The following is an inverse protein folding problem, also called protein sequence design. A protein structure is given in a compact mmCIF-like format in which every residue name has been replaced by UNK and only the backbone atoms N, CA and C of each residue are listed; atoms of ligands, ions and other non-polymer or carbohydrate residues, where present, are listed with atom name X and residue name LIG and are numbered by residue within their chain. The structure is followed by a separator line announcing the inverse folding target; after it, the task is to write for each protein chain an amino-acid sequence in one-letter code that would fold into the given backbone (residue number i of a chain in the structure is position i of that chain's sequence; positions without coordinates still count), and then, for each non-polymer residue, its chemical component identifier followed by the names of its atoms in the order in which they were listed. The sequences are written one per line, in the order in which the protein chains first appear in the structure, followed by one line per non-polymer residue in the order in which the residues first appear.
data_IF_477432410166
#
_entry.id   IF_477432410166
#
_cell.length_a   1.000
_cell.length_b   1.000
_cell.length_c   1.000
_cell.angle_alpha   90.00
_cell.angle_beta   90.00
_cell.angle_gamma   90.00
#
_symmetry.space_group_name_H-M   'P 1'
#
loop_
_entity.id
_entity.type
_entity.pdbx_description
1 polymer ?
#
# COMPACT_ATOMS: atom_id res chain seq x y z
N UNK A 1 34.72 -11.68 9.78
CA UNK A 1 34.49 -11.45 8.59
C UNK A 1 33.24 -11.21 8.43
N UNK A 2 32.81 -10.19 7.50
CA UNK A 2 31.36 -10.17 8.23
C UNK A 2 30.46 -10.38 6.72
N UNK A 3 29.94 -11.80 7.50
CA UNK A 3 28.68 -12.04 6.47
C UNK A 3 27.78 -10.37 5.57
N UNK A 4 28.63 -10.63 4.55
CA UNK A 4 27.52 -10.01 3.69
C UNK A 4 25.83 -10.29 4.01
N UNK A 5 25.18 -9.81 4.63
CA UNK A 5 23.77 -10.25 4.39
C UNK A 5 23.04 -10.20 2.87
N UNK A 6 22.56 -11.24 1.95
CA UNK A 6 21.96 -10.85 0.87
C UNK A 6 21.16 -10.30 0.51
N UNK A 7 21.92 -9.36 -0.37
CA UNK A 7 21.15 -8.23 -0.59
C UNK A 7 19.15 -8.69 -1.29
N UNK A 8 18.85 -8.40 -0.93
CA UNK A 8 17.47 -8.44 -0.68
C UNK A 8 16.93 -7.93 -2.58
N UNK A 9 16.42 -8.57 -3.23
CA UNK A 9 15.86 -7.62 -4.81
C UNK A 9 14.94 -6.33 -4.66
N UNK A 10 15.04 -5.23 -5.42
CA UNK A 10 14.53 -3.79 -4.97
C UNK A 10 13.54 -4.10 -5.54
N UNK A 11 12.45 -3.17 -5.30
CA UNK A 11 10.98 -3.42 -5.52
C UNK A 11 11.14 -2.44 -6.41
N UNK A 12 9.87 -3.17 -7.47
CA UNK A 12 9.83 -2.10 -8.61
C UNK A 12 8.72 -1.22 -7.97
N UNK A 13 8.64 0.00 -8.69
CA UNK A 13 6.98 1.07 -8.43
C UNK A 13 6.17 0.67 -8.69
N UNK A 14 5.08 0.68 -8.54
CA UNK A 14 3.82 0.84 -8.38
C UNK A 14 2.80 2.02 -9.01
N UNK A 15 2.57 2.38 -10.24
CA UNK A 15 1.96 3.30 -10.70
C UNK A 15 0.24 3.55 -10.46
N UNK A 16 -0.19 1.94 -10.06
CA UNK A 16 -1.97 1.84 -9.58
C UNK A 16 -2.38 1.09 -11.16
N UNK A 17 -1.59 0.45 -12.28
CA UNK A 17 -1.88 -0.70 -12.98
C UNK A 17 -2.34 -1.99 -12.95
N UNK A 18 -3.58 -2.13 -12.95
CA UNK A 18 -4.08 -3.56 -12.56
C UNK A 18 -3.40 -5.21 -12.82
N UNK A 19 -2.76 -4.87 -13.65
CA UNK A 19 -1.96 -6.16 -14.32
C UNK A 19 -0.20 -6.29 -13.09
N UNK A 20 0.08 -4.77 -12.69
CA UNK A 20 1.38 -4.90 -11.61
C UNK A 20 1.30 -5.27 -10.59
N UNK A 21 -0.53 -5.29 -9.80
CA UNK A 21 -1.13 -5.45 -8.33
C UNK A 21 -0.18 -6.53 -7.79
N UNK A 22 -0.69 -8.02 -8.24
CA UNK A 22 -0.03 -9.03 -8.07
C UNK A 22 1.31 -9.26 -8.12
N UNK A 23 2.18 -9.36 -8.76
CA UNK A 23 3.26 -8.80 -9.07
C UNK A 23 3.97 -8.07 -8.03
N UNK A 24 3.61 -6.85 -8.19
CA UNK A 24 4.05 -5.69 -6.80
C UNK A 24 3.83 -6.23 -5.34
N UNK A 25 2.50 -6.89 -5.15
CA UNK A 25 2.13 -7.23 -3.63
C UNK A 25 2.98 -8.70 -3.61
N UNK A 26 3.62 -9.47 -3.80
CA UNK A 26 4.37 -10.89 -4.31
C UNK A 26 5.96 -10.27 -3.63
N UNK A 27 6.16 -8.87 -4.26
CA UNK A 27 7.69 -8.61 -3.76
C UNK A 27 7.53 -7.60 -2.84
N UNK A 28 6.60 -7.12 -1.90
CA UNK A 28 6.59 -6.69 -0.54
C UNK A 28 6.34 -7.15 0.21
N UNK A 29 5.41 -8.92 0.07
CA UNK A 29 5.23 -9.68 0.97
C UNK A 29 6.76 -10.49 1.18
N UNK A 30 7.26 -10.84 0.56
CA UNK A 30 8.59 -11.16 0.46
C UNK A 30 10.11 -10.55 1.50
N UNK A 31 9.34 -8.71 1.23
CA UNK A 31 10.10 -8.37 2.03
C UNK A 31 9.34 -8.30 3.62
N UNK A 32 8.67 -8.36 3.87
CA UNK A 32 8.03 -8.38 5.19
C UNK A 32 8.46 -9.67 5.84
N UNK A 33 8.62 -10.95 4.70
CA UNK A 33 9.09 -11.97 5.57
C UNK A 33 10.36 -11.80 5.85
N UNK A 34 11.12 -11.39 4.79
CA UNK A 34 12.70 -11.63 5.52
C UNK A 34 13.03 -10.69 6.43
N UNK A 35 12.47 -9.23 6.61
CA UNK A 35 12.65 -8.57 7.47
C UNK A 35 11.45 -8.30 8.48
N UNK A 36 10.38 -9.53 9.08
CA UNK A 36 9.54 -9.49 9.93
C UNK A 36 10.00 -8.31 11.02
N UNK A 37 10.67 -8.04 11.89
CA UNK A 37 11.21 -6.97 12.82
C UNK A 37 11.45 -5.86 12.10
N UNK A 38 11.59 -5.70 11.15
CA UNK A 38 11.52 -4.39 10.73
C UNK A 38 10.07 -3.57 10.61
N UNK A 39 8.97 -4.43 10.33
CA UNK A 39 7.81 -4.09 10.23
C UNK A 39 6.86 -4.79 11.04
N UNK A 40 7.31 -4.29 12.35
CA UNK A 40 6.34 -4.79 13.62
C UNK A 40 5.30 -3.80 13.94
N UNK A 41 4.96 -2.56 13.10
CA UNK A 41 3.56 -2.02 13.29
C UNK A 41 2.88 -1.81 11.98
N UNK A 42 1.48 -1.83 11.57
CA UNK A 42 0.88 -1.46 10.47
C UNK A 42 1.46 -0.10 9.66
N UNK A 43 1.69 1.14 10.98
CA UNK A 43 2.26 2.13 10.23
C UNK A 43 2.90 2.20 9.35
N UNK A 44 4.09 1.13 10.17
CA UNK A 44 5.93 0.66 8.94
C UNK A 44 5.47 0.38 7.71
N UNK A 45 4.18 -0.91 7.97
CA UNK A 45 3.85 -1.94 6.66
C UNK A 45 3.25 -1.16 5.69
N UNK A 46 2.18 -0.19 6.06
CA UNK A 46 1.60 0.89 4.80
C UNK A 46 2.78 1.83 4.46
N UNK A 47 3.03 2.63 5.39
CA UNK A 47 4.23 3.46 4.55
C UNK A 47 5.45 2.68 3.91
N UNK A 48 6.02 1.99 4.05
CA UNK A 48 6.66 0.48 3.24
C UNK A 48 6.16 0.78 1.56
N UNK A 49 5.16 0.11 1.69
CA UNK A 49 3.81 0.02 0.62
C UNK A 49 4.19 1.52 0.11
N UNK A 50 3.39 2.25 -0.10
CA UNK A 50 3.49 3.63 0.02
C UNK A 50 4.75 4.12 -0.42
N UNK A 51 5.73 4.00 0.06
CA UNK A 51 6.79 4.93 -0.33
C UNK A 51 7.52 4.07 -2.32
N UNK A 52 6.60 2.91 -2.68
CA UNK A 52 7.10 2.29 -3.53
C UNK A 52 6.02 2.91 -4.80
N UNK A 53 4.53 3.58 -4.03
CA UNK A 53 3.93 4.63 -5.00
C UNK A 53 4.83 5.25 -6.27
N UNK A 54 3.87 5.74 -7.48
CA UNK A 54 4.05 6.41 -8.52
C UNK A 54 2.58 6.72 -8.92
N UNK A 55 2.79 7.46 -9.78
CA UNK A 55 1.54 7.96 -10.55
C UNK A 55 0.14 8.04 -10.10
N UNK A 56 -0.77 7.49 -10.45
CA UNK A 56 -2.68 7.25 -9.95
C UNK A 56 -2.06 6.74 -8.03
N UNK A 57 -1.30 5.82 -8.20
CA UNK A 57 -1.28 4.81 -6.40
C UNK A 57 -0.65 5.98 -5.89
N UNK A 58 0.19 6.97 -6.43
CA UNK A 58 0.62 7.96 -5.33
C UNK A 58 -0.40 9.18 -4.73
N UNK A 59 -0.80 9.39 -5.81
CA UNK A 59 -2.01 10.38 -5.66
C UNK A 59 -3.54 10.00 -5.15
N UNK A 60 -3.59 8.64 -4.89
CA UNK A 60 -4.70 8.08 -4.44
C UNK A 60 -4.19 7.91 -2.47
N UNK A 61 -2.91 7.72 -2.52
CA UNK A 61 -2.79 7.42 -1.11
C UNK A 61 -2.16 8.94 -0.37
N UNK A 62 -2.16 9.82 -1.41
CA UNK A 62 -2.12 11.51 -1.07
C UNK A 62 -3.26 12.03 -0.18
N UNK A 63 -4.61 11.58 -1.35
CA UNK A 63 -5.78 11.93 -0.97
C UNK A 63 -6.19 11.05 0.60
N UNK A 64 -5.46 10.12 0.56
CA UNK A 64 -6.16 9.60 1.84
C UNK A 64 -5.32 10.21 2.85
N UNK A 65 -4.35 9.87 3.14
CA UNK A 65 -3.35 11.40 3.94
C UNK A 65 -4.07 12.31 4.58
N UNK A 66 -4.47 13.60 3.19
CA UNK A 66 -5.56 14.74 3.75
C UNK A 66 -6.77 14.43 3.95
N UNK A 67 -7.92 12.66 3.57
CA UNK A 67 -9.15 12.89 3.84
C UNK A 67 -8.98 12.81 5.47
N UNK A 68 -8.01 11.93 6.13
CA UNK A 68 -7.69 11.67 7.49
C UNK A 68 -7.61 12.46 8.32
N UNK A 69 -6.54 13.05 8.04
CA UNK A 69 -6.21 14.48 8.83
C UNK A 69 -6.95 15.53 8.93
N UNK A 70 -8.40 15.11 8.18
CA UNK A 70 -9.11 16.24 8.19
C UNK A 70 -10.19 15.48 8.95
N UNK A 71 -10.44 14.66 9.32
CA UNK A 71 -10.96 13.62 10.07
C UNK A 71 -11.63 14.28 11.64
N UNK A 72 -12.80 14.61 12.13
CA UNK A 72 -12.81 14.85 13.78
C UNK A 72 -12.28 13.40 14.51
N UNK A 73 -12.06 13.85 15.41
CA UNK A 73 -11.36 12.85 16.35
C UNK A 73 -12.60 12.05 17.02
N UNK A 74 -14.08 12.25 17.05
CA UNK A 74 -15.05 11.45 16.70
C UNK A 74 -15.55 10.32 15.82
N UNK A 75 -15.08 11.06 14.74
CA UNK A 75 -15.50 10.16 13.63
C UNK A 75 -15.29 8.55 13.91
N UNK A 76 -16.21 7.72 13.06
CA UNK A 76 -16.26 6.54 13.17
C UNK A 76 -15.50 6.09 12.20
N UNK A 77 -15.24 6.30 10.74
CA UNK A 77 -14.78 6.08 9.69
C UNK A 77 -13.46 5.13 9.54
N UNK A 78 -13.26 4.41 8.95
CA UNK A 78 -12.22 3.08 9.06
C UNK A 78 -11.11 4.25 8.74
N UNK A 79 -10.01 4.12 9.52
CA UNK A 79 -8.52 4.73 9.24
C UNK A 79 -7.82 3.40 8.40
N UNK A 80 -7.61 4.03 7.65
CA UNK A 80 -6.78 3.07 6.49
C UNK A 80 -5.58 2.91 7.55
N UNK A 81 -5.24 4.24 7.57
CA UNK A 81 -3.18 4.88 7.86
C UNK A 81 -3.39 3.73 9.04
N UNK A 82 -4.30 3.73 10.06
CA UNK A 82 -3.68 2.96 11.42
C UNK A 82 -4.00 1.20 11.19
N UNK A 83 -4.32 1.00 10.36
CA UNK A 83 -4.99 -0.61 9.61
C UNK A 83 -4.53 -0.65 8.77
N UNK A 84 -3.45 -1.95 8.96
CA UNK A 84 -2.97 -3.23 7.86
C UNK A 84 -3.82 -3.09 6.74
N UNK A 85 -5.19 -4.08 7.52
CA UNK A 85 -6.22 -4.78 7.12
C UNK A 85 -6.70 -4.06 5.93
N UNK A 86 -7.48 -2.96 7.18
CA UNK A 86 -8.35 -2.20 5.97
C UNK A 86 -7.79 -1.52 5.08
N UNK A 87 -6.74 -0.61 5.15
CA UNK A 87 -5.18 -0.76 4.03
C UNK A 87 -5.62 -1.76 2.86
N UNK A 88 -5.26 -2.63 2.94
CA UNK A 88 -5.12 -3.95 2.20
C UNK A 88 -6.26 -4.47 1.15
N UNK A 89 -7.68 -3.48 2.49
CA UNK A 89 -9.02 -4.38 1.59
C UNK A 89 -9.10 -3.17 0.65
N UNK A 90 -9.16 -1.69 1.08
CA UNK A 90 -9.33 -0.46 -0.27
C UNK A 90 -8.30 -0.52 -1.15
N UNK A 91 -6.64 -0.97 -0.61
CA UNK A 91 -6.10 -1.03 -2.05
C UNK A 91 -6.04 -1.92 -3.19
N UNK A 92 -6.37 -3.24 -2.68
CA UNK A 92 -6.73 -4.22 -3.21
C UNK A 92 -8.44 -3.96 -4.04
N UNK A 93 -9.23 -3.80 -3.21
CA UNK A 93 -10.81 -2.54 -4.27
C UNK A 93 -10.00 -2.36 -5.43
N UNK A 94 -9.74 -1.40 -4.91
CA UNK A 94 -9.15 -0.18 -5.88
C UNK A 94 -8.66 -0.01 -7.08
N UNK A 95 -6.82 -1.08 -6.95
CA UNK A 95 -6.09 -1.86 -8.16
C UNK A 95 -5.85 -2.85 -8.67
N UNK A 96 -6.96 -4.28 -7.61
CA UNK A 96 -6.67 -5.42 -8.24
C UNK A 96 -7.51 -5.84 -9.63
N UNK A 97 -8.56 -4.89 -9.76
CA UNK A 97 -9.43 -5.45 -10.90
C UNK A 97 -9.43 -4.62 -11.78
N UNK A 98 -9.53 -4.75 -13.07
CA UNK A 98 -9.28 -3.50 -14.25
C UNK A 98 -10.46 -2.62 -14.14
N UNK A 99 -11.69 -3.68 -14.01
CA UNK A 99 -12.60 -2.70 -13.90
C UNK A 99 -13.50 -1.95 -13.19
N UNK A 100 -12.91 -1.97 -11.86
CA UNK A 100 -13.42 -1.21 -11.17
C UNK A 100 -13.41 0.49 -11.48
N UNK A 101 -12.40 0.83 -12.10
CA UNK A 101 -11.92 2.35 -12.79
C UNK A 101 -13.32 2.82 -13.88
N UNK A 102 -13.87 1.72 -14.31
CA UNK A 102 -14.66 1.96 -15.39
C UNK A 102 -16.47 2.56 -14.56
N UNK A 103 -16.53 1.41 -13.23
CA UNK A 103 -17.32 1.74 -12.57
C UNK A 103 -17.58 3.05 -11.67
N UNK A 104 -16.61 3.70 -11.53
CA UNK A 104 -16.83 5.23 -10.40
C UNK A 104 -16.84 6.31 -11.55
N UNK A 105 -16.84 5.89 -12.56
CA UNK A 105 -17.13 7.27 -13.64
C UNK A 105 -18.57 7.22 -13.62
N UNK A 106 -19.46 6.12 -13.65
CA UNK A 106 -20.86 6.66 -13.99
C UNK A 106 -22.01 6.39 -12.99
N UNK A 107 -21.42 7.09 -11.71
CA UNK A 107 -22.16 7.22 -10.86
C UNK A 107 -22.32 9.13 -10.22
#
# INVERSE_FOLDING_TARGET
MSEAEPKTPEIEKFSGAAEQFVPFMAQIRRQFWAKSDAFSTDKKKIAFISAHFTGHAATWFDDILESEAKLPVTSTEPKLLESYEAFMESFKLRFSDPGHQSRAIQQ
#
